data_IF_373476203918
#
_entry.id   IF_373476203918
#
_cell.length_a   1.000
_cell.length_b   1.000
_cell.length_c   1.000
_cell.angle_alpha   90.00
_cell.angle_beta   90.00
_cell.angle_gamma   90.00
#
_symmetry.space_group_name_H-M   'P 1'
#
loop_
_entity.id
_entity.type
_entity.pdbx_description
1 polymer ?
#
# COMPACT_ATOMS: atom_id res chain seq x y z
N UNK A 1 -33.93 -4.36 -7.50
CA UNK A 1 -34.85 -5.11 -6.88
C UNK A 1 -34.07 -6.55 -7.25
N UNK A 2 -33.72 -7.01 -8.84
CA UNK A 2 -33.21 -8.29 -8.75
C UNK A 2 -32.40 -8.79 -8.44
N UNK A 3 -31.06 -7.80 -8.36
CA UNK A 3 -29.66 -8.38 -7.42
C UNK A 3 -29.85 -8.44 -6.00
N UNK A 4 -31.35 -8.00 -4.96
CA UNK A 4 -30.96 -8.58 -3.70
C UNK A 4 -31.84 -9.41 -3.77
N UNK A 5 -32.96 -9.82 -4.56
CA UNK A 5 -33.86 -10.96 -4.00
C UNK A 5 -32.71 -12.22 -4.73
N UNK A 6 -32.10 -12.38 -6.10
CA UNK A 6 -31.21 -13.17 -6.34
C UNK A 6 -30.15 -13.27 -5.02
N UNK A 7 -29.05 -12.19 -4.50
CA UNK A 7 -28.32 -12.10 -3.28
C UNK A 7 -29.14 -13.12 -2.42
N UNK A 8 -30.00 -12.58 -1.51
CA UNK A 8 -31.33 -13.52 -0.72
C UNK A 8 -31.24 -14.83 -0.77
N UNK A 9 -31.60 -15.20 -1.82
CA UNK A 9 -31.94 -16.42 -2.39
C UNK A 9 -30.15 -17.29 -2.70
N UNK A 10 -29.75 -16.68 -3.16
CA UNK A 10 -28.22 -17.01 -2.73
C UNK A 10 -27.72 -17.60 -1.23
N UNK A 11 -27.76 -16.87 -0.21
CA UNK A 11 -27.83 -17.04 0.80
C UNK A 11 -28.52 -17.89 1.37
N UNK A 12 -29.78 -17.91 1.42
CA UNK A 12 -30.72 -18.73 1.66
C UNK A 12 -30.11 -20.41 1.38
N UNK A 13 -30.08 -20.33 0.38
CA UNK A 13 -29.88 -21.77 -0.72
C UNK A 13 -28.27 -22.36 0.18
N UNK A 14 -27.31 -21.60 -0.01
CA UNK A 14 -26.27 -21.99 0.97
C UNK A 14 -26.00 -22.07 1.87
N UNK A 15 -27.30 -22.03 2.71
CA UNK A 15 -27.63 -22.48 3.75
C UNK A 15 -28.07 -23.74 4.19
N UNK A 16 -28.62 -24.57 2.90
CA UNK A 16 -29.96 -25.16 2.84
C UNK A 16 -29.50 -26.90 2.39
N UNK A 17 -28.21 -26.38 1.26
CA UNK A 17 -27.50 -27.60 0.46
C UNK A 17 -27.54 -29.08 1.32
N UNK A 18 -27.72 -29.31 2.72
CA UNK A 18 -27.46 -30.61 3.29
C UNK A 18 -28.88 -30.70 3.38
N UNK A 19 -30.10 -30.02 3.54
CA UNK A 19 -31.89 -30.51 3.66
C UNK A 19 -32.97 -30.86 2.91
N UNK A 20 -32.14 -31.15 1.73
CA UNK A 20 -32.77 -31.81 0.92
C UNK A 20 -34.41 -30.88 -0.08
N UNK A 21 -33.33 -29.48 0.13
CA UNK A 21 -35.44 -28.46 -0.02
C UNK A 21 -35.38 -28.03 -1.26
N UNK A 22 -36.18 -28.54 -2.20
CA UNK A 22 -35.81 -27.92 -3.88
C UNK A 22 -36.83 -26.78 -4.18
N UNK A 23 -36.44 -25.65 -4.92
CA UNK A 23 -37.57 -25.06 -5.53
C UNK A 23 -37.94 -25.09 -6.82
N UNK A 24 -38.73 -25.12 -7.09
CA UNK A 24 -39.84 -25.47 -8.64
C UNK A 24 -39.68 -24.60 -9.50
N UNK A 25 -39.11 -24.08 -10.35
CA UNK A 25 -38.87 -23.01 -10.92
C UNK A 25 -40.37 -22.50 -11.90
N UNK A 26 -41.04 -21.58 -10.85
CA UNK A 26 -42.51 -20.99 -11.01
C UNK A 26 -42.16 -19.63 -11.86
N UNK A 27 -42.41 -19.27 -12.98
CA UNK A 27 -42.42 -18.31 -13.43
C UNK A 27 -40.89 -17.35 -13.16
N UNK A 28 -41.08 -16.29 -14.36
CA UNK A 28 -39.84 -15.00 -14.82
C UNK A 28 -40.06 -14.26 -13.25
N UNK A 29 -38.96 -14.73 -12.62
CA UNK A 29 -38.65 -13.64 -11.34
C UNK A 29 -39.03 -12.29 -11.08
N UNK A 30 -39.00 -11.79 -12.44
CA UNK A 30 -39.12 -10.42 -12.77
C UNK A 30 -40.71 -9.85 -12.10
N UNK A 31 -41.80 -10.97 -12.25
CA UNK A 31 -43.19 -10.73 -11.78
C UNK A 31 -43.75 -10.81 -10.39
N UNK A 32 -42.84 -11.45 -9.97
CA UNK A 32 -42.97 -11.38 -8.18
C UNK A 32 -42.94 -10.16 -7.63
N UNK A 33 -44.63 -9.46 -7.80
CA UNK A 33 -44.80 -8.08 -7.19
C UNK A 33 -44.98 -8.74 -5.56
N UNK A 34 -45.30 -10.19 -5.10
CA UNK A 34 -45.88 -9.95 -3.94
C UNK A 34 -45.07 -11.42 -3.39
N UNK A 35 -44.59 -11.68 -1.88
CA UNK A 35 -44.02 -12.59 -1.47
C UNK A 35 -44.96 -13.89 -1.36
N UNK A 36 -45.84 -13.71 -1.62
CA UNK A 36 -47.07 -14.68 -1.16
C UNK A 36 -46.60 -16.40 -2.58
N UNK A 37 -45.83 -15.77 -3.73
CA UNK A 37 -46.06 -16.98 -4.76
C UNK A 37 -44.92 -18.25 -4.18
N UNK A 38 -44.13 -18.29 -3.38
CA UNK A 38 -42.88 -19.17 -3.51
C UNK A 38 -43.36 -20.78 -2.58
N UNK A 39 -43.48 -21.47 -3.70
CA UNK A 39 -43.69 -22.84 -3.22
C UNK A 39 -42.23 -23.61 -3.09
N UNK A 40 -42.12 -23.79 -1.69
CA UNK A 40 -41.05 -25.17 -1.12
C UNK A 40 -41.38 -25.92 -1.02
N UNK A 41 -40.39 -27.49 -2.30
CA UNK A 41 -40.85 -28.35 -1.60
C UNK A 41 -39.61 -28.93 -0.33
N UNK A 42 -40.55 -29.72 0.18
CA UNK A 42 -39.45 -30.64 1.71
C UNK A 42 -39.53 -31.68 1.91
N UNK A 43 -39.00 -32.94 1.73
CA UNK A 43 -39.38 -34.15 2.54
C UNK A 43 -39.53 -34.48 3.27
N UNK A 44 -39.62 -34.05 4.47
CA UNK A 44 -39.95 -33.89 6.33
C UNK A 44 -39.80 -32.46 6.29
N UNK A 45 -41.60 -32.28 6.76
CA UNK A 45 -41.93 -30.71 7.46
C UNK A 45 -41.93 -30.25 8.80
N UNK A 46 -40.59 -31.19 9.17
CA UNK A 46 -41.23 -30.65 10.79
C UNK A 46 -40.04 -29.90 11.29
N UNK A 47 -38.85 -30.26 11.63
CA UNK A 47 -38.16 -29.64 12.11
C UNK A 47 -36.96 -28.91 10.83
N UNK A 48 -36.44 -29.45 10.01
CA UNK A 48 -35.32 -28.73 8.47
C UNK A 48 -35.78 -27.64 8.05
N UNK A 49 -37.48 -27.89 8.03
CA UNK A 49 -38.06 -26.90 7.19
C UNK A 49 -38.40 -25.41 7.86
N UNK A 50 -38.27 -25.58 9.25
CA UNK A 50 -39.03 -24.35 9.79
C UNK A 50 -37.12 -23.58 10.33
N UNK A 51 -36.44 -24.41 10.45
CA UNK A 51 -35.28 -23.53 10.60
C UNK A 51 -34.55 -22.76 9.45
N UNK A 52 -35.21 -23.46 8.04
CA UNK A 52 -34.59 -22.45 7.28
C UNK A 52 -35.80 -21.50 6.87
N UNK A 53 -36.86 -21.63 7.24
CA UNK A 53 -37.99 -20.65 7.02
C UNK A 53 -37.41 -19.21 8.08
N UNK A 54 -37.05 -19.81 9.01
CA UNK A 54 -36.41 -18.87 10.11
C UNK A 54 -34.88 -18.45 9.73
N UNK A 55 -34.19 -18.90 8.62
CA UNK A 55 -32.57 -18.40 8.57
C UNK A 55 -33.36 -17.82 6.77
N UNK A 56 -33.92 -17.98 6.15
CA UNK A 56 -34.80 -17.14 5.32
C UNK A 56 -35.43 -15.67 5.69
N UNK A 57 -36.19 -16.22 6.67
CA UNK A 57 -36.56 -14.41 7.57
C UNK A 57 -35.79 -13.91 7.80
N UNK A 58 -34.99 -14.38 8.55
CA UNK A 58 -33.78 -13.19 9.06
C UNK A 58 -33.39 -13.17 7.91
N UNK A 59 -32.63 -13.48 6.61
CA UNK A 59 -31.75 -12.61 5.51
C UNK A 59 -32.78 -11.77 4.62
N UNK A 60 -33.81 -12.15 4.80
CA UNK A 60 -34.40 -11.07 3.92
C UNK A 60 -34.94 -9.44 5.10
N UNK A 61 -35.05 -9.61 6.51
CA UNK A 61 -34.84 -8.74 7.56
C UNK A 61 -34.09 -7.98 7.16
N UNK A 62 -32.97 -8.30 7.11
CA UNK A 62 -31.81 -8.01 6.79
C UNK A 62 -31.60 -6.93 5.60
N UNK A 63 -32.55 -7.49 4.31
CA UNK A 63 -33.04 -6.09 3.42
C UNK A 63 -34.40 -5.11 3.45
N UNK A 64 -34.91 -5.04 5.09
CA UNK A 64 -35.86 -4.32 5.09
C UNK A 64 -37.38 -5.21 4.19
N UNK A 65 -37.29 -6.34 4.37
CA UNK A 65 -38.44 -7.49 3.41
C UNK A 65 -38.84 -8.27 5.10
N UNK A 66 -40.61 -8.36 4.49
CA UNK A 66 -40.75 -9.33 5.84
C UNK A 66 -41.33 -10.30 5.48
N UNK A 67 -41.12 -11.74 5.45
CA UNK A 67 -41.53 -12.86 5.15
C UNK A 67 -43.00 -13.21 5.95
N UNK A 68 -43.57 -13.90 5.84
CA UNK A 68 -45.15 -14.11 6.59
C UNK A 68 -45.24 -15.98 6.61
N UNK A 69 -44.45 -16.28 7.37
CA UNK A 69 -44.42 -18.17 7.14
C UNK A 69 -45.70 -18.91 6.95
N UNK A 70 -46.72 -18.11 7.61
CA UNK A 70 -47.81 -18.48 7.27
C UNK A 70 -48.38 -18.34 5.97
N UNK A 71 -48.34 -17.54 5.35
CA UNK A 71 -48.62 -17.72 3.81
C UNK A 71 -47.87 -18.17 3.08
N UNK A 72 -47.00 -18.72 3.14
CA UNK A 72 -45.95 -19.81 2.12
C UNK A 72 -46.89 -21.06 2.29
N UNK A 73 -47.28 -21.13 0.68
CA UNK A 73 -47.96 -22.54 0.10
C UNK A 73 -47.13 -23.54 0.12
N UNK A 74 -46.86 -24.62 0.54
CA UNK A 74 -46.22 -26.24 0.46
C UNK A 74 -47.04 -27.15 -0.07
N UNK A 75 -46.30 -27.68 -1.38
CA UNK A 75 -47.33 -28.76 -1.91
C UNK A 75 -46.42 -29.85 -1.43
N UNK A 76 -47.08 -30.62 -0.39
CA UNK A 76 -45.83 -32.12 0.03
C UNK A 76 -46.07 -32.99 -1.28
N UNK A 77 -44.89 -33.44 -1.55
CA UNK A 77 -44.86 -34.45 -2.45
C UNK A 77 -45.47 -36.21 -2.89
N UNK A 78 -46.83 -35.89 -3.04
CA UNK A 78 -47.55 -37.44 -3.70
C UNK A 78 -47.17 -37.45 -4.73
N UNK A 79 -46.49 -37.35 -5.31
CA UNK A 79 -46.35 -37.94 -6.88
C UNK A 79 -46.57 -39.17 -7.43
N UNK A 80 -48.09 -39.87 -7.32
CA UNK A 80 -48.04 -40.61 -8.09
C UNK A 80 -48.86 -40.79 -9.44
N UNK A 81 -48.31 -40.16 -10.41
CA UNK A 81 -48.85 -39.98 -11.70
C UNK A 81 -48.03 -39.91 -12.56
N UNK A 82 -47.44 -40.46 -13.93
CA UNK A 82 -46.64 -40.42 -14.66
C UNK A 82 -46.16 -38.92 -14.42
N UNK A 83 -44.85 -38.80 -14.51
CA UNK A 83 -43.67 -37.15 -14.39
C UNK A 83 -44.92 -36.68 -15.87
N UNK A 84 -44.93 -35.03 -14.91
CA UNK A 84 -44.78 -34.04 -16.26
C UNK A 84 -43.57 -33.99 -16.80
N UNK A 85 -43.65 -34.38 -18.31
CA UNK A 85 -42.37 -34.61 -18.99
C UNK A 85 -42.14 -33.35 -19.05
N UNK A 86 -41.23 -32.62 -18.32
CA UNK A 86 -40.22 -31.88 -18.62
C UNK A 86 -38.97 -32.27 -19.69
N UNK A 87 -40.09 -32.34 -21.03
CA UNK A 87 -38.96 -31.93 -21.79
C UNK A 87 -38.30 -30.74 -22.16
N UNK A 88 -37.47 -30.46 -21.21
CA UNK A 88 -36.19 -29.63 -21.07
C UNK A 88 -35.60 -29.91 -22.40
N UNK A 89 -35.85 -29.10 -23.33
CA UNK A 89 -35.50 -29.24 -24.63
C UNK A 89 -34.18 -28.81 -24.31
N UNK A 90 -33.20 -29.78 -25.53
CA UNK A 90 -32.29 -30.09 -25.45
C UNK A 90 -30.96 -29.24 -25.64
N UNK A 91 -32.22 -28.00 -26.50
CA UNK A 91 -31.92 -26.11 -26.57
C UNK A 91 -31.49 -25.51 -25.11
N UNK A 92 -32.23 -25.72 -23.72
CA UNK A 92 -32.07 -25.34 -22.70
C UNK A 92 -30.75 -25.68 -22.15
N UNK A 93 -30.32 -26.66 -21.76
CA UNK A 93 -29.35 -28.34 -21.46
C UNK A 93 -28.25 -27.07 -22.40
N UNK A 94 -27.95 -27.17 -23.43
CA UNK A 94 -26.63 -26.56 -24.82
C UNK A 94 -26.46 -25.33 -24.06
N UNK A 95 -27.72 -24.57 -24.70
CA UNK A 95 -27.16 -23.42 -23.91
C UNK A 95 -26.44 -22.81 -22.44
N UNK A 96 -27.22 -23.51 -21.60
CA UNK A 96 -26.63 -23.61 -20.23
C UNK A 96 -24.78 -23.88 -20.04
N UNK A 97 -25.01 -25.03 -20.55
CA UNK A 97 -23.39 -25.30 -21.30
C UNK A 97 -22.50 -24.38 -21.99
N UNK A 98 -23.03 -23.52 -22.87
CA UNK A 98 -22.10 -22.89 -23.37
C UNK A 98 -22.26 -21.60 -22.67
N UNK A 99 -22.96 -20.99 -21.90
CA UNK A 99 -22.86 -20.08 -20.66
C UNK A 99 -22.18 -20.30 -19.73
N UNK A 100 -21.74 -21.76 -19.34
CA UNK A 100 -21.01 -21.65 -18.21
C UNK A 100 -19.43 -21.86 -18.57
N UNK A 101 -19.32 -22.53 -20.34
CA UNK A 101 -17.99 -22.55 -20.64
C UNK A 101 -17.72 -21.13 -21.03
N UNK A 102 -18.31 -19.78 -21.61
CA UNK A 102 -18.10 -18.77 -21.46
C UNK A 102 -17.52 -18.24 -20.36
N UNK A 103 -18.46 -18.27 -19.36
CA UNK A 103 -18.15 -17.77 -17.98
C UNK A 103 -16.47 -18.24 -17.04
N UNK A 104 -16.28 -19.49 -17.63
CA UNK A 104 -15.06 -19.95 -17.39
C UNK A 104 -14.04 -19.72 -17.99
N UNK A 105 -14.45 -19.15 -19.42
CA UNK A 105 -12.98 -18.85 -20.09
C UNK A 105 -13.05 -17.12 -19.89
N UNK A 106 -14.16 -16.61 -19.43
CA UNK A 106 -13.76 -14.69 -19.01
C UNK A 106 -13.13 -14.82 -17.39
N UNK A 107 -13.37 -15.99 -16.68
CA UNK A 107 -13.02 -15.82 -15.11
C UNK A 107 -11.55 -16.59 -15.53
N UNK A 108 -11.41 -17.08 -16.56
CA UNK A 108 -9.62 -17.07 -16.46
C UNK A 108 -8.80 -16.40 -17.01
N UNK A 109 -9.79 -15.55 -17.71
CA UNK A 109 -9.46 -14.31 -18.23
C UNK A 109 -8.72 -13.16 -17.65
N UNK A 110 -9.90 -13.03 -16.36
CA UNK A 110 -10.26 -11.88 -15.40
C UNK A 110 -8.99 -12.73 -14.25
N UNK A 111 -8.75 -13.51 -14.19
CA UNK A 111 -7.57 -13.91 -13.02
C UNK A 111 -6.34 -14.01 -13.48
N UNK A 112 -6.01 -14.53 -14.96
CA UNK A 112 -4.88 -13.61 -15.16
C UNK A 112 -4.19 -12.54 -15.39
N UNK A 113 -5.40 -11.40 -15.62
CA UNK A 113 -5.13 -10.06 -15.41
C UNK A 113 -4.90 -9.93 -14.64
N UNK A 114 -5.85 -10.27 -13.58
CA UNK A 114 -5.56 -9.80 -11.83
C UNK A 114 -4.12 -10.51 -11.34
N UNK A 115 -3.56 -11.76 -11.69
CA UNK A 115 -2.13 -11.86 -11.30
C UNK A 115 -1.05 -11.06 -11.90
N UNK A 116 -1.29 -10.54 -13.38
CA UNK A 116 -0.67 -9.67 -13.89
C UNK A 116 0.14 -8.20 -13.19
N UNK A 117 -1.59 -7.68 -12.83
CA UNK A 117 -2.00 -6.56 -11.49
C UNK A 117 -1.34 -6.79 -10.65
N UNK A 118 -1.25 -7.84 -10.16
CA UNK A 118 -0.59 -8.14 -8.41
C UNK A 118 0.82 -8.00 -8.48
N UNK A 119 1.46 -8.83 -9.94
CA UNK A 119 2.85 -8.82 -10.17
C UNK A 119 3.49 -7.33 -10.79
N UNK A 120 2.73 -6.48 -11.01
CA UNK A 120 3.07 -5.05 -11.36
C UNK A 120 2.90 -4.09 -9.99
N UNK A 121 2.06 -4.47 -9.02
CA UNK A 121 2.10 -3.64 -7.56
C UNK A 121 3.23 -4.29 -6.71
N UNK A 122 3.04 -5.55 -6.61
CA UNK A 122 4.75 -6.30 -5.77
C UNK A 122 6.19 -5.36 -6.34
N UNK A 123 6.43 -5.23 -8.06
CA UNK A 123 7.25 -4.47 -8.75
C UNK A 123 7.83 -3.24 -8.23
N UNK A 124 6.42 -2.38 -8.24
CA UNK A 124 6.20 -1.06 -7.97
C UNK A 124 6.44 -0.65 -6.04
N UNK A 125 5.74 -1.44 -5.24
CA UNK A 125 6.01 -1.68 -3.93
C UNK A 125 8.01 -1.99 -3.88
N UNK A 126 8.38 -2.33 -4.71
CA UNK A 126 10.23 -3.06 -4.39
C UNK A 126 10.71 -2.11 -4.86
N UNK A 127 10.09 -1.34 -5.69
CA UNK A 127 11.12 0.10 -6.75
C UNK A 127 10.22 1.45 -5.68
N UNK A 128 9.77 1.75 -5.05
CA UNK A 128 9.31 2.39 -4.09
C UNK A 128 10.35 2.42 -2.81
N UNK A 129 10.82 1.27 -2.28
CA UNK A 129 11.68 0.81 -0.45
C UNK A 129 12.89 1.34 -1.70
N UNK A 130 13.56 0.73 -2.62
CA UNK A 130 15.00 1.23 -3.29
C UNK A 130 15.30 2.84 -3.16
N UNK A 131 13.90 3.44 -3.89
CA UNK A 131 14.04 4.79 -3.93
C UNK A 131 13.92 5.01 -2.44
N UNK A 132 13.06 4.88 -1.52
CA UNK A 132 13.46 5.71 -0.30
C UNK A 132 14.30 5.10 0.37
N UNK A 133 15.59 3.86 0.58
CA UNK A 133 16.46 3.70 1.11
C UNK A 133 17.45 4.30 0.09
N UNK A 134 17.88 4.38 -1.56
CA UNK A 134 18.49 5.23 -1.18
C UNK A 134 18.34 6.74 -1.02
N UNK A 135 17.10 7.33 -1.53
CA UNK A 135 17.26 8.85 -0.34
C UNK A 135 17.41 8.68 0.72
N UNK A 136 17.17 7.90 1.64
CA UNK A 136 17.73 7.93 3.12
C UNK A 136 19.42 7.93 3.13
N UNK A 137 19.79 7.19 2.97
CA UNK A 137 21.61 6.84 2.15
C UNK A 137 21.81 8.24 1.86
N UNK A 138 21.71 8.53 0.85
CA UNK A 138 21.93 10.02 0.38
C UNK A 138 22.10 10.89 1.82
N UNK A 139 20.32 11.31 1.97
CA UNK A 139 20.38 12.17 2.86
C UNK A 139 21.37 12.26 4.70
N UNK A 140 21.98 10.84 4.50
CA UNK A 140 22.48 10.66 6.24
C UNK A 140 23.92 10.73 5.68
N UNK A 141 24.31 10.63 4.42
CA UNK A 141 25.97 11.19 3.65
C UNK A 141 26.17 12.16 3.85
N UNK A 142 24.81 13.52 3.19
CA UNK A 142 25.08 14.91 3.25
C UNK A 142 25.25 15.33 4.54
N UNK A 143 23.97 14.68 5.50
CA UNK A 143 24.46 15.00 7.13
C UNK A 143 25.63 14.63 7.26
N UNK A 144 26.60 13.48 7.29
CA UNK A 144 27.92 13.49 7.96
C UNK A 144 29.03 14.23 7.03
N UNK A 145 28.42 14.72 5.72
CA UNK A 145 29.60 15.84 5.00
C UNK A 145 29.34 17.03 5.65
N UNK A 146 27.89 17.39 6.00
CA UNK A 146 27.95 18.91 6.54
C UNK A 146 28.43 18.76 7.73
N UNK A 147 28.36 17.70 8.72
CA UNK A 147 29.24 18.18 10.33
C UNK A 147 30.32 18.50 10.16
N UNK A 148 30.77 16.75 9.24
CA UNK A 148 32.23 17.13 8.61
C UNK A 148 32.88 18.71 8.41
N UNK A 149 32.25 19.32 7.73
CA UNK A 149 32.35 20.75 7.33
C UNK A 149 32.40 21.90 8.03
N UNK A 150 31.39 21.56 8.98
CA UNK A 150 30.47 22.23 10.24
C UNK A 150 32.21 22.27 11.59
N UNK A 151 32.02 21.01 11.50
CA UNK A 151 33.52 20.95 12.67
C UNK A 151 35.02 21.77 12.21
N UNK A 152 34.43 21.55 10.75
CA UNK A 152 36.19 21.96 9.94
C UNK A 152 36.23 23.40 9.85
N UNK A 153 34.92 24.18 9.24
CA UNK A 153 34.83 25.61 9.26
C UNK A 153 35.14 25.77 10.52
N UNK A 154 34.97 25.61 11.90
CA UNK A 154 34.87 25.87 13.13
C UNK A 154 36.20 25.79 13.51
N UNK A 155 37.37 24.92 13.09
CA UNK A 155 38.98 24.75 13.73
C UNK A 155 39.12 26.06 12.92
N UNK A 156 39.36 26.38 11.08
CA UNK A 156 38.91 27.06 11.00
C UNK A 156 39.54 28.40 11.44
N UNK A 157 38.39 29.07 11.70
CA UNK A 157 37.97 30.17 12.21
C UNK A 157 39.16 30.29 13.56
N UNK A 158 38.85 29.30 14.36
CA UNK A 158 40.02 29.29 15.65
C UNK A 158 41.38 29.63 15.12
N UNK A 159 42.04 28.70 14.04
CA UNK A 159 43.13 28.99 13.70
C UNK A 159 43.82 30.38 13.24
N UNK A 160 42.37 31.07 12.51
CA UNK A 160 42.60 32.31 12.20
C UNK A 160 43.03 33.54 12.71
N UNK A 161 41.93 33.13 13.99
CA UNK A 161 41.58 33.88 15.04
C UNK A 161 42.89 34.02 16.07
N UNK A 162 43.64 32.63 16.44
CA UNK A 162 44.63 32.44 16.79
C UNK A 162 45.97 33.99 15.98
N UNK A 163 45.91 33.44 14.81
CA UNK A 163 46.82 33.89 13.62
C UNK A 163 46.71 35.55 13.89
N UNK A 164 45.52 35.82 14.03
CA UNK A 164 45.23 37.38 13.90
C UNK A 164 45.73 38.11 15.39
N UNK A 165 45.29 37.07 16.50
CA UNK A 165 46.01 37.59 17.74
C UNK A 165 47.63 37.48 17.74
N UNK A 166 48.53 37.11 17.33
CA UNK A 166 49.32 36.72 17.18
C UNK A 166 49.87 37.64 16.71
N UNK A 167 49.69 38.38 15.06
CA UNK A 167 50.11 39.44 14.70
C UNK A 167 49.66 40.77 14.82
N UNK A 168 48.75 40.77 15.62
CA UNK A 168 48.45 42.16 16.24
C UNK A 168 49.69 42.23 17.71
N UNK A 169 49.53 41.18 18.10
CA UNK A 169 50.96 41.01 19.02
C UNK A 169 51.94 41.53 18.46
N UNK A 170 52.68 41.34 17.45
CA UNK A 170 53.77 41.17 17.03
C UNK A 170 53.84 42.65 16.39
N UNK A 171 52.69 43.72 15.75
CA UNK A 171 52.40 44.94 15.67
C UNK A 171 53.34 45.76 16.65
N UNK A 172 52.93 45.08 18.22
CA UNK A 172 52.80 45.96 19.17
C UNK A 172 54.45 46.11 19.62
N UNK A 173 54.39 44.97 19.25
CA UNK A 173 56.35 44.60 19.74
C UNK A 173 56.94 45.83 18.62
N UNK A 174 56.59 45.40 17.57
CA UNK A 174 57.20 46.57 16.71
C UNK A 174 57.26 48.00 16.74
N UNK A 175 56.29 48.06 17.51
CA UNK A 175 55.81 49.67 17.78
C UNK A 175 56.81 49.91 19.19
N UNK A 176 56.70 49.47 19.80
CA UNK A 176 57.80 49.19 21.17
C UNK A 176 59.67 49.46 21.32
N UNK A 177 59.54 48.56 19.97
CA UNK A 177 61.62 48.00 19.52
C UNK A 177 61.43 49.36 18.86
N UNK A 178 60.55 49.89 17.80
CA UNK A 178 61.09 50.78 17.19
C UNK A 178 61.20 52.16 18.24
N UNK A 179 59.87 52.58 19.11
CA UNK A 179 60.36 53.67 20.28
C UNK A 179 61.66 53.77 20.85
N UNK A 180 62.08 52.48 21.84
CA UNK A 180 63.20 52.18 22.46
C UNK A 180 64.38 52.50 21.22
N UNK A 181 64.50 52.29 20.15
CA UNK A 181 65.24 52.40 18.91
C UNK A 181 65.52 53.87 19.37
N UNK A 182 65.16 55.01 19.70
CA UNK A 182 64.46 56.55 19.43
C UNK A 182 64.90 57.17 20.68
N UNK A 183 64.83 56.11 21.96
CA UNK A 183 64.89 56.55 23.23
C UNK A 183 66.01 56.45 23.78
N UNK A 184 67.17 55.48 23.08
CA UNK A 184 68.43 54.98 23.31
C UNK A 184 69.35 56.25 23.08
N UNK A 185 70.03 56.88 24.03
CA UNK A 185 71.27 57.95 23.95
C UNK A 185 72.13 57.32 23.26
N UNK A 186 72.46 57.84 21.95
CA UNK A 186 73.42 57.28 21.18
C UNK A 186 74.78 57.64 21.86
N UNK A 187 75.07 56.53 22.66
CA UNK A 187 76.48 56.70 23.29
C UNK A 187 77.62 55.80 22.31
N UNK A 188 78.27 55.93 21.58
CA UNK A 188 79.23 55.74 21.06
C UNK A 188 79.30 55.17 20.06
N UNK A 189 79.81 55.44 18.63
CA UNK A 189 80.28 54.61 17.00
C UNK A 189 81.47 54.76 17.54
N UNK A 190 81.82 53.14 17.44
CA UNK A 190 82.89 52.02 17.61
C UNK A 190 83.22 51.28 15.98
N UNK A 191 83.72 51.98 15.43
CA UNK A 191 84.29 51.32 13.75
C UNK A 191 85.10 50.77 13.85
N UNK A 192 84.88 49.27 13.51
CA UNK A 192 85.94 48.33 13.14
C UNK A 192 84.91 47.36 12.12
N UNK A 193 85.19 47.71 11.00
CA UNK A 193 84.44 46.58 9.69
C UNK A 193 86.13 46.08 9.24
N UNK A 194 85.69 44.72 8.95
CA UNK A 194 87.01 43.66 8.80
C UNK A 194 86.38 43.23 7.19
N UNK A 195 86.87 43.79 6.36
CA UNK A 195 86.51 42.92 4.82
C UNK A 195 86.45 41.20 4.61
N UNK A 196 86.00 40.64 4.31
CA UNK A 196 86.53 39.69 3.50
C UNK A 196 84.88 39.43 2.25
N UNK A 197 85.67 40.10 1.07
CA UNK A 197 85.29 39.47 0.02
C UNK A 197 85.50 38.23 -0.47
N UNK A 198 84.21 37.48 -0.49
CA UNK A 198 84.69 35.81 -1.58
C UNK A 198 83.20 36.16 -2.71
N UNK A 199 83.59 36.79 -3.89
CA UNK A 199 82.69 36.33 -4.89
C UNK A 199 82.91 34.93 -5.46
N UNK A 200 81.98 34.26 -5.70
CA UNK A 200 81.97 33.11 -6.71
C UNK A 200 80.41 33.15 -7.39
N UNK A 201 79.99 33.67 -8.35
CA UNK A 201 79.22 33.12 -9.25
C UNK A 201 79.68 31.76 -9.67
N UNK A 202 78.69 30.72 -10.18
CA UNK A 202 78.66 30.45 -11.73
C UNK A 202 77.22 29.12 -11.64
N UNK A 203 76.76 29.05 -11.61
CA UNK A 203 75.23 28.53 -12.97
C UNK A 203 75.92 27.35 -13.53
N UNK A 204 74.36 26.21 -13.13
CA UNK A 204 73.60 26.05 -14.07
C UNK A 204 72.47 25.31 -13.51
#
# INVERSE_FOLDING_TARGET
>A
MMIVINLILVIALSSCEDSGIDLLPGGKLSDLQYADDIVLLSQDPGCKLQAFLNSLSTSVAMFGMRLAPSKCKMLLQDWFGPAPNLTLTGEDSESLKKSASQQAAELKSANTRLHRAAEETERLKAELDKVRSSAREGTDSLKHTIEKLTTDNRRLERQKAELLSAFKKQMRLIDVLRRQKYTVPQFGTGFVGSSHKDVRRMDH
#
